data_IF_594338111764
#
_entry.id   IF_594338111764
#
_cell.length_a   1.000
_cell.length_b   1.000
_cell.length_c   1.000
_cell.angle_alpha   90.00
_cell.angle_beta   90.00
_cell.angle_gamma   90.00
#
_symmetry.space_group_name_H-M   'P 1'
#
loop_
_entity.id
_entity.type
_entity.pdbx_description
1 polymer ?
#
# COMPACT_ATOMS: atom_id res chain seq x y z
N UNK A 1 -3.21 -1.69 -3.65
CA UNK A 1 -2.41 -0.67 -4.46
C UNK A 1 -2.09 -0.26 -2.84
N UNK A 2 -0.69 0.22 -2.75
CA UNK A 2 -0.11 0.33 -1.67
C UNK A 2 -0.24 1.78 -1.33
N UNK A 3 -0.50 2.39 -0.19
CA UNK A 3 -0.47 3.64 0.52
C UNK A 3 0.47 4.70 0.10
N UNK A 4 1.76 3.75 0.04
CA UNK A 4 2.99 4.96 0.13
C UNK A 4 3.18 5.35 -1.46
N UNK A 5 3.04 4.27 -2.38
CA UNK A 5 3.00 4.29 -3.57
C UNK A 5 2.18 5.63 -4.25
N UNK A 6 1.25 5.01 -3.88
CA UNK A 6 0.00 6.20 -4.51
C UNK A 6 -0.05 7.75 -3.45
N UNK A 7 0.50 8.01 -2.51
CA UNK A 7 1.24 9.27 -1.52
C UNK A 7 1.91 9.76 -2.66
N UNK A 8 3.08 8.84 -2.75
CA UNK A 8 4.25 9.60 -3.48
C UNK A 8 4.30 10.36 -4.98
N UNK A 9 2.97 9.76 -6.14
CA UNK A 9 2.40 9.95 -6.98
C UNK A 9 1.71 11.40 -6.98
N UNK A 10 1.16 11.29 -5.91
CA UNK A 10 0.19 12.60 -5.39
C UNK A 10 1.10 13.33 -5.05
N UNK A 11 2.29 13.63 -4.22
CA UNK A 11 3.21 14.37 -4.07
C UNK A 11 3.60 14.79 -5.34
N UNK A 12 4.24 14.17 -6.31
CA UNK A 12 5.08 14.46 -7.44
C UNK A 12 4.18 15.29 -8.17
N UNK A 13 3.09 14.74 -8.67
CA UNK A 13 1.57 15.87 -9.21
C UNK A 13 1.71 17.23 -8.94
N UNK A 14 1.63 16.73 -7.72
CA UNK A 14 1.04 18.15 -6.55
C UNK A 14 2.45 19.55 -6.99
N UNK A 15 3.71 18.81 -6.73
CA UNK A 15 4.84 19.63 -6.91
C UNK A 15 5.03 20.01 -8.11
N UNK A 16 4.86 19.13 -9.26
CA UNK A 16 4.89 19.81 -10.48
C UNK A 16 3.86 20.35 -11.09
N UNK A 17 3.22 20.44 -10.91
CA UNK A 17 1.79 20.79 -11.35
C UNK A 17 1.48 20.34 -12.42
N UNK A 18 1.26 19.12 -12.16
CA UNK A 18 1.00 18.69 -13.75
C UNK A 18 0.29 17.29 -12.95
N UNK A 19 -0.82 16.78 -14.18
CA UNK A 19 -2.02 15.33 -14.43
C UNK A 19 -1.27 14.17 -14.56
N UNK A 20 -0.13 14.26 -14.77
CA UNK A 20 0.64 12.74 -15.30
C UNK A 20 2.11 12.76 -14.84
N UNK A 21 2.15 11.57 -14.46
CA UNK A 21 3.48 11.26 -13.69
C UNK A 21 4.60 11.35 -14.37
N UNK A 22 5.65 11.65 -14.04
CA UNK A 22 7.12 11.56 -14.62
C UNK A 22 7.55 9.92 -13.49
N UNK A 23 7.14 8.83 -13.97
CA UNK A 23 7.51 7.61 -13.65
C UNK A 23 9.20 7.43 -13.30
N UNK A 24 9.92 7.95 -13.59
CA UNK A 24 11.35 7.87 -13.28
C UNK A 24 11.34 8.54 -11.76
N UNK A 25 11.00 10.10 -11.43
CA UNK A 25 10.66 10.87 -10.12
C UNK A 25 10.02 10.22 -9.10
N UNK A 26 8.48 9.09 -9.70
CA UNK A 26 7.56 8.42 -8.85
C UNK A 26 8.72 7.09 -8.33
N UNK A 27 9.32 6.46 -9.38
CA UNK A 27 10.14 5.48 -8.54
C UNK A 27 11.11 5.49 -7.64
N UNK A 28 12.06 7.07 -8.09
CA UNK A 28 12.76 7.45 -6.74
C UNK A 28 12.32 8.07 -5.55
N UNK A 29 11.30 8.18 -5.51
CA UNK A 29 10.36 8.68 -4.36
C UNK A 29 9.89 7.04 -3.43
N UNK A 30 9.27 6.45 -4.33
CA UNK A 30 9.14 4.89 -3.63
C UNK A 30 10.08 4.35 -3.18
N UNK A 31 11.00 4.32 -4.08
CA UNK A 31 12.09 3.27 -3.82
C UNK A 31 13.02 3.95 -2.45
N UNK A 32 13.15 5.74 -2.00
CA UNK A 32 13.78 5.94 -1.13
C UNK A 32 12.75 5.94 0.00
N UNK A 33 11.44 5.96 0.17
CA UNK A 33 10.68 6.04 1.48
C UNK A 33 10.60 4.17 1.46
N UNK A 34 10.54 3.57 0.78
CA UNK A 34 10.88 1.69 0.82
C UNK A 34 12.38 1.90 1.44
N UNK A 35 13.12 2.26 1.22
CA UNK A 35 14.59 2.19 1.66
C UNK A 35 14.64 3.10 3.26
N UNK A 36 13.82 4.10 3.57
CA UNK A 36 13.92 4.96 4.91
C UNK A 36 13.20 4.07 5.85
N UNK A 37 11.93 3.10 5.52
CA UNK A 37 11.51 2.53 6.39
C UNK A 37 11.83 1.18 6.58
N UNK A 38 12.50 0.59 5.97
CA UNK A 38 13.23 -0.70 5.94
C UNK A 38 14.44 -0.10 6.98
N UNK A 39 15.37 0.47 6.94
CA UNK A 39 16.36 0.87 7.66
C UNK A 39 15.75 1.39 9.33
N UNK A 40 14.70 2.08 9.04
CA UNK A 40 14.24 2.40 10.45
C UNK A 40 14.10 1.36 10.98
N UNK A 41 13.07 0.43 10.60
CA UNK A 41 12.49 -0.47 11.86
C UNK A 41 13.02 -2.11 11.42
N UNK A 42 14.30 -2.68 10.73
CA UNK A 42 14.03 -3.79 10.13
C UNK A 42 15.17 -4.34 11.22
N UNK A 43 15.74 -3.79 12.40
CA UNK A 43 16.36 -4.28 13.29
C UNK A 43 15.03 -4.54 13.90
N UNK A 44 13.94 -3.94 14.60
CA UNK A 44 13.16 -4.38 15.38
C UNK A 44 11.92 -4.95 14.71
N UNK A 45 11.61 -5.16 13.68
CA UNK A 45 10.32 -5.78 13.19
C UNK A 45 11.02 -6.56 12.05
N UNK A 46 11.95 -7.02 11.62
CA UNK A 46 11.94 -7.76 10.39
C UNK A 46 12.33 -7.33 9.02
N UNK A 47 11.92 -7.84 8.15
CA UNK A 47 11.87 -7.89 6.62
C UNK A 47 10.40 -7.01 6.43
N UNK A 48 10.54 -6.01 5.20
CA UNK A 48 9.51 -5.62 4.60
C UNK A 48 8.71 -6.29 4.11
N UNK A 49 7.39 -6.66 4.04
CA UNK A 49 6.56 -6.73 3.59
C UNK A 49 5.29 -6.06 2.41
N UNK A 50 5.33 -6.05 1.43
CA UNK A 50 4.21 -5.35 0.47
C UNK A 50 3.10 -5.98 0.52
N UNK A 51 2.16 -5.39 0.59
CA UNK A 51 0.50 -6.31 0.24
C UNK A 51 0.33 -5.08 -0.63
N UNK A 52 -0.73 -6.01 -1.61
CA UNK A 52 -1.27 -5.46 -3.03
C UNK A 52 -3.19 -5.32 -2.58
N UNK A 53 -3.65 -4.50 -2.97
CA UNK A 53 -5.07 -4.61 -3.33
C UNK A 53 -5.17 -5.96 -4.63
N UNK A 54 -6.14 -7.27 -4.89
CA UNK A 54 -6.40 -7.76 -6.24
C UNK A 54 -7.32 -6.44 -6.53
N UNK A 55 -7.07 -7.03 -8.25
CA UNK A 55 -8.20 -6.59 -9.13
C UNK A 55 -9.65 -6.41 -9.00
N UNK A 56 -9.95 -7.60 -8.34
CA UNK A 56 -11.59 -7.86 -7.71
C UNK A 56 -11.03 -7.79 -6.37
N UNK A 57 -12.34 -7.52 -5.94
CA UNK A 57 -12.43 -7.49 -4.35
C UNK A 57 -13.86 -8.26 -3.72
N UNK A 58 -13.83 -9.53 -3.10
CA UNK A 58 -14.83 -10.36 -2.59
C UNK A 58 -15.77 -9.30 -2.12
N UNK A 59 -15.40 -8.24 -1.30
CA UNK A 59 -16.85 -7.58 -0.45
C UNK A 59 -17.75 -6.92 -1.72
N UNK A 60 -17.17 -7.19 -2.99
CA UNK A 60 -18.22 -6.63 -4.38
C UNK A 60 -19.11 -7.88 -4.16
N UNK A 61 -18.66 -9.12 -4.33
CA UNK A 61 -19.66 -10.48 -4.63
C UNK A 61 -20.73 -10.42 -3.14
N UNK A 62 -20.83 -9.66 -1.96
CA UNK A 62 -21.73 -9.80 -1.36
C UNK A 62 -22.32 -8.36 -0.85
N UNK A 63 -21.94 -6.89 -1.44
CA UNK A 63 -21.82 -5.91 -1.67
C UNK A 63 -21.89 -5.00 -2.93
N UNK A 64 -22.34 -5.44 -3.90
CA UNK A 64 -21.77 -4.74 -5.11
C UNK A 64 -22.01 -2.75 -5.07
N UNK A 65 -22.24 -2.49 -4.34
CA UNK A 65 -21.89 -0.74 -4.15
C UNK A 65 -20.92 -1.06 -3.31
N UNK A 66 -19.99 -1.71 -3.19
CA UNK A 66 -18.76 -1.48 -2.39
C UNK A 66 -17.76 -0.82 -3.23
N UNK A 67 -17.41 0.20 -2.55
CA UNK A 67 -16.58 1.01 -3.19
C UNK A 67 -16.84 1.60 -4.64
N UNK A 68 -18.25 1.91 -4.67
CA UNK A 68 -18.28 2.37 -5.96
C UNK A 68 -18.26 4.03 -6.22
N UNK A 69 -18.24 4.54 -5.15
CA UNK A 69 -17.79 6.59 -5.20
C UNK A 69 -16.62 6.16 -5.18
N UNK A 70 -15.46 5.12 -5.17
CA UNK A 70 -14.12 5.49 -5.45
C UNK A 70 -13.56 5.46 -7.55
N UNK A 71 -15.00 5.23 -8.15
CA UNK A 71 -15.14 5.02 -9.41
C UNK A 71 -15.27 6.69 -10.29
N UNK A 72 -16.68 6.98 -9.45
CA UNK A 72 -16.82 8.20 -9.48
C UNK A 72 -15.31 9.32 -8.98
N UNK A 73 -15.57 9.41 -8.19
CA UNK A 73 -14.34 10.76 -8.02
C UNK A 73 -12.97 10.45 -8.94
N UNK A 74 -12.78 9.15 -9.62
CA UNK A 74 -11.87 9.06 -10.51
C UNK A 74 -12.31 9.85 -11.92
N UNK A 75 -13.43 9.54 -12.37
CA UNK A 75 -14.16 9.92 -13.46
C UNK A 75 -14.51 11.33 -13.22
N UNK A 76 -14.34 11.83 -12.18
CA UNK A 76 -14.76 13.73 -11.98
C UNK A 76 -13.31 14.62 -11.29
N UNK A 77 -12.34 13.55 -11.60
CA UNK A 77 -11.10 14.19 -11.55
C UNK A 77 -10.18 14.47 -12.67
N UNK A 78 -9.45 15.68 -12.40
CA UNK A 78 -8.91 16.18 -13.28
C UNK A 78 -7.39 15.58 -13.57
N UNK A 79 -7.02 14.31 -12.80
CA UNK A 79 -5.67 13.46 -13.42
C UNK A 79 -6.11 12.65 -13.89
N UNK A 80 -4.97 12.37 -14.81
CA UNK A 80 -4.56 10.86 -15.62
C UNK A 80 -4.54 9.73 -14.72
N UNK A 81 -5.90 9.34 -14.53
CA UNK A 81 -5.41 7.62 -13.54
C UNK A 81 -4.95 6.99 -14.23
N UNK A 82 -5.13 6.54 -15.72
CA UNK A 82 -5.03 5.66 -16.71
C UNK A 82 -3.34 5.61 -16.46
N UNK A 83 -2.59 7.41 -16.63
CA UNK A 83 -0.96 7.14 -16.55
C UNK A 83 -0.71 6.69 -15.38
N UNK A 84 -1.01 7.29 -14.25
CA UNK A 84 -1.05 6.81 -12.73
C UNK A 84 -0.95 5.49 -12.42
N UNK A 85 -2.03 4.92 -12.72
CA UNK A 85 -2.37 3.24 -12.63
C UNK A 85 -0.92 2.53 -13.61
N UNK A 86 -0.59 2.75 -14.81
CA UNK A 86 0.16 2.64 -15.75
C UNK A 86 1.79 2.38 -14.84
N UNK A 87 1.93 3.96 -14.22
CA UNK A 87 3.15 3.81 -13.26
C UNK A 87 3.12 3.19 -12.37
N UNK A 88 2.46 3.12 -11.50
CA UNK A 88 2.26 2.44 -10.23
C UNK A 88 2.36 0.63 -10.58
N UNK A 89 1.46 0.47 -11.66
CA UNK A 89 1.60 -0.98 -11.96
C UNK A 89 3.05 -1.65 -12.69
N UNK A 90 3.75 -0.56 -12.97
CA UNK A 90 5.35 -1.16 -13.67
C UNK A 90 6.02 -0.89 -12.49
N UNK A 91 6.23 0.15 -11.84
CA UNK A 91 6.94 -0.30 -10.55
C UNK A 91 6.36 -1.18 -9.43
N UNK A 92 5.50 -1.42 -9.34
CA UNK A 92 5.03 -2.87 -8.79
C UNK A 92 5.83 -3.74 -9.16
N UNK A 93 5.48 -3.72 -10.40
CA UNK A 93 6.17 -5.50 -11.17
C UNK A 93 7.96 -4.85 -10.80
N UNK A 94 8.30 -4.16 -11.12
CA UNK A 94 9.93 -3.94 -10.65
C UNK A 94 10.29 -4.32 -9.30
N UNK A 95 9.46 -3.98 -8.39
CA UNK A 95 9.37 -4.16 -6.86
C UNK A 95 9.13 -6.24 -6.62
N UNK A 96 8.45 -6.75 -7.24
CA UNK A 96 8.06 -7.94 -7.48
C UNK A 96 9.72 -8.55 -8.10
N UNK A 97 9.93 -8.62 -9.23
CA UNK A 97 11.00 -8.93 -10.20
C UNK A 97 12.46 -8.80 -9.45
N UNK A 98 12.53 -7.90 -8.91
CA UNK A 98 14.32 -7.20 -9.04
C UNK A 98 14.29 -7.05 -7.36
N UNK A 99 13.43 -7.07 -6.50
CA UNK A 99 13.92 -6.58 -5.20
C UNK A 99 13.79 -7.18 -4.49
N UNK A 100 14.53 -7.26 -2.72
CA UNK A 100 14.21 -8.74 -2.02
C UNK A 100 12.53 -8.76 -1.04
N UNK A 101 11.72 -7.88 -1.16
CA UNK A 101 10.66 -7.68 -0.26
C UNK A 101 9.86 -8.63 -0.70
N UNK A 102 9.28 -8.74 0.55
CA UNK A 102 8.08 -10.06 -0.11
C UNK A 102 6.80 -9.66 -0.03
N UNK A 103 6.48 -9.57 -1.94
CA UNK A 103 5.24 -9.05 -2.02
C UNK A 103 4.06 -10.23 -2.39
N UNK A 104 2.98 -9.50 -1.55
CA UNK A 104 1.65 -10.58 -1.12
C UNK A 104 0.36 -9.99 -1.84
N UNK A 105 -0.09 -10.22 -3.08
CA UNK A 105 -1.64 -10.60 -3.58
C UNK A 105 -2.09 -11.50 -3.83
N UNK A 106 -3.09 -11.54 -3.20
CA UNK A 106 -4.39 -12.69 -3.41
C UNK A 106 -6.07 -12.44 -4.06
N UNK A 107 -5.89 -13.16 -4.64
CA UNK A 107 -6.93 -12.86 -5.58
C UNK A 107 -8.23 -12.59 -4.68
N UNK A 108 -8.88 -12.05 -5.06
CA UNK A 108 -10.28 -11.20 -4.34
C UNK A 108 -9.79 -10.74 -2.83
N UNK A 109 -8.72 -10.52 -2.18
CA UNK A 109 -8.29 -9.96 -1.45
C UNK A 109 -7.95 -8.62 -1.46
N UNK A 110 -8.48 -7.70 -0.57
CA UNK A 110 -7.55 -6.49 -0.41
C UNK A 110 -6.52 -6.44 0.56
N UNK A 111 -5.93 -5.50 0.42
CA UNK A 111 -4.09 -5.08 1.10
C UNK A 111 -4.18 -5.31 2.56
N UNK A 112 -5.74 -5.03 3.24
CA UNK A 112 -5.95 -4.82 4.97
C UNK A 112 -6.16 -6.07 5.44
N UNK A 113 -6.88 -7.04 4.56
CA UNK A 113 -7.43 -8.67 4.49
C UNK A 113 -6.16 -9.10 4.91
N UNK A 114 -5.25 -9.04 3.20
CA UNK A 114 -3.78 -9.46 3.77
C UNK A 114 -3.00 -9.28 4.98
N UNK A 115 -2.73 -7.42 5.22
CA UNK A 115 -2.59 -7.25 6.63
C UNK A 115 -3.20 -8.09 7.92
N UNK A 116 -4.44 -7.74 8.05
CA UNK A 116 -5.07 -8.76 9.17
C UNK A 116 -4.33 -10.08 9.35
N UNK A 117 -4.68 -11.11 8.39
CA UNK A 117 -4.31 -12.50 7.84
C UNK A 117 -3.05 -12.65 8.81
N UNK A 118 -2.01 -11.86 8.35
CA UNK A 118 -0.61 -11.75 8.58
C UNK A 118 -0.09 -11.29 10.31
N UNK A 119 -1.20 -10.37 10.70
CA UNK A 119 -1.51 -10.08 12.40
C UNK A 119 -1.45 -11.37 12.87
N UNK A 120 -3.12 -12.00 12.99
CA UNK A 120 -3.20 -13.04 13.29
C UNK A 120 -2.39 -14.31 13.47
N UNK A 121 -1.53 -14.29 12.14
CA UNK A 121 -0.39 -15.52 12.21
C UNK A 121 0.84 -15.36 13.04
N UNK A 122 1.30 -14.03 12.93
CA UNK A 122 2.12 -13.32 13.72
C UNK A 122 2.09 -13.50 15.18
N UNK A 123 0.64 -13.40 15.96
CA UNK A 123 0.51 -13.32 17.14
C UNK A 123 0.72 -15.11 17.70
N UNK A 124 1.13 -15.87 16.93
CA UNK A 124 1.60 -16.86 17.86
C UNK A 124 3.06 -17.49 17.61
N UNK A 125 3.40 -16.59 16.38
CA UNK A 125 4.69 -16.88 16.09
C UNK A 125 6.36 -16.01 16.92
N UNK A 126 5.51 -15.95 18.33
CA UNK A 126 6.52 -14.72 18.93
C UNK A 126 7.07 -12.92 18.27
N UNK A 127 6.71 -12.70 17.23
CA UNK A 127 7.22 -11.45 16.83
C UNK A 127 6.58 -10.33 16.66
N UNK A 128 7.08 -9.27 16.69
CA UNK A 128 6.76 -7.92 17.01
C UNK A 128 5.95 -7.47 15.05
N UNK A 129 4.99 -6.97 15.14
CA UNK A 129 4.56 -6.56 14.03
C UNK A 129 4.04 -5.35 13.62
N UNK A 130 4.58 -4.57 12.98
CA UNK A 130 4.54 -3.43 12.22
C UNK A 130 3.67 -3.24 11.34
N UNK A 131 2.56 -2.69 11.42
CA UNK A 131 1.56 -1.66 10.31
C UNK A 131 2.22 -0.50 9.80
N UNK A 132 2.58 -0.65 8.79
CA UNK A 132 3.09 0.55 7.92
C UNK A 132 1.57 1.26 7.50
N UNK A 133 1.00 2.05 7.74
CA UNK A 133 -0.19 2.58 6.86
C UNK A 133 -0.60 4.01 8.00
N UNK A 134 -1.06 4.90 7.27
CA UNK A 134 -1.80 5.71 7.55
C UNK A 134 -3.21 5.26 7.85
N UNK A 135 -3.76 4.58 7.52
CA UNK A 135 -5.18 3.86 7.38
C UNK A 135 -5.76 4.23 9.35
N UNK A 136 -7.04 4.63 9.46
CA UNK A 136 -7.94 3.90 11.01
C UNK A 136 -8.12 2.60 11.27
N UNK A 137 -8.80 2.78 10.25
CA UNK A 137 -9.36 1.22 10.16
C UNK A 137 -8.67 0.09 10.64
N UNK A 138 -7.40 -0.10 10.58
CA UNK A 138 -6.21 -0.59 11.56
C UNK A 138 -5.96 -0.54 12.91
N UNK A 139 -6.97 -0.05 13.02
CA UNK A 139 -6.79 0.20 14.70
C UNK A 139 -7.90 -0.92 15.44
N UNK A 140 -8.36 -1.60 14.47
CA UNK A 140 -9.23 -2.73 14.90
C UNK A 140 -8.40 -3.95 15.01
N UNK A 141 -7.14 -4.25 14.60
CA UNK A 141 -5.87 -4.49 14.72
C UNK A 141 -5.14 -4.50 16.10
N UNK A 142 -5.23 -3.55 16.83
CA UNK A 142 -4.64 -3.08 18.26
C UNK A 142 -5.04 -3.31 19.72
N UNK A 143 -6.04 -4.70 19.12
CA UNK A 143 -6.65 -5.69 20.26
C UNK A 143 -5.06 -6.58 20.60
N UNK A 144 -4.23 -6.71 19.23
CA UNK A 144 -3.02 -7.98 19.40
C UNK A 144 -1.87 -7.38 19.93
N UNK A 145 -1.64 -7.83 20.74
CA UNK A 145 -0.05 -7.36 21.86
C UNK A 145 0.88 -6.83 21.37
N UNK A 146 0.94 -7.59 20.10
CA UNK A 146 2.50 -7.73 19.02
C UNK A 146 2.28 -6.92 17.69
N UNK A 147 1.07 -6.16 17.98
CA UNK A 147 0.66 -5.28 16.67
C UNK A 147 1.47 -4.12 17.13
N UNK A 148 1.92 -3.05 16.34
CA UNK A 148 1.89 -1.53 16.41
C UNK A 148 1.61 -0.83 15.26
N UNK A 149 1.28 0.35 14.60
CA UNK A 149 0.65 1.23 13.72
C UNK A 149 1.88 2.45 13.50
N UNK A 150 1.96 2.72 12.61
CA UNK A 150 3.16 3.71 12.12
C UNK A 150 2.45 4.61 11.50
N UNK A 151 2.04 5.81 11.03
CA UNK A 151 1.21 6.51 10.13
C UNK A 151 2.53 7.39 9.61
N UNK A 152 2.63 7.26 8.52
CA UNK A 152 3.67 8.16 7.56
C UNK A 152 3.61 9.68 7.41
N UNK A 153 2.28 10.06 7.73
CA UNK A 153 1.55 10.72 7.48
C UNK A 153 1.75 12.44 8.81
N UNK A 154 2.01 11.70 9.69
CA UNK A 154 2.17 12.70 10.99
C UNK A 154 3.33 13.38 11.16
#
# INVERSE_FOLDING_TARGET
MNQISVASVMMHLNMEKTTVPDGNMVRHMILNSLRMYRSRFHEKYGELILCYDSKHYWRRDYFPQYKYNRKKTREDSDKDWDAIFECLNEIKSELKEFFPYKHLEVYGAEADDIIAALCLEFEYDNGKTLILSGDKDFIQLHKYKNVSQYSPIT
#
